data_IF_069437028383
#
_entry.id   IF_069437028383
#
_cell.length_a   1.000
_cell.length_b   1.000
_cell.length_c   1.000
_cell.angle_alpha   90.00
_cell.angle_beta   90.00
_cell.angle_gamma   90.00
#
_symmetry.space_group_name_H-M   'P 1'
#
loop_
_entity.id
_entity.type
_entity.pdbx_description
1 polymer ?
#
# COMPACT_ATOMS: atom_id res chain seq x y z
N UNK A 1 36.81 18.66 41.88
CA UNK A 1 35.74 17.76 41.11
C UNK A 1 35.44 18.83 40.31
N UNK A 2 35.62 19.09 38.88
CA UNK A 2 35.39 20.04 38.08
C UNK A 2 34.00 19.48 37.56
N UNK A 3 32.95 20.51 37.51
CA UNK A 3 31.46 20.38 38.19
C UNK A 3 31.03 21.36 36.16
N UNK A 4 31.44 20.65 34.96
CA UNK A 4 31.20 21.72 33.32
C UNK A 4 31.61 20.79 32.37
N UNK A 5 31.14 19.20 32.49
CA UNK A 5 30.80 18.59 30.89
C UNK A 5 29.37 18.40 30.80
N UNK A 6 28.84 19.31 30.37
CA UNK A 6 27.31 19.58 29.65
C UNK A 6 27.90 18.83 28.16
N UNK A 7 27.67 17.92 27.66
CA UNK A 7 27.58 17.33 26.30
C UNK A 7 26.97 18.28 25.61
N UNK A 8 26.93 18.32 24.52
CA UNK A 8 25.73 19.54 23.56
C UNK A 8 25.28 18.63 22.80
N UNK A 9 23.95 19.18 22.58
CA UNK A 9 22.58 18.26 22.19
C UNK A 9 23.04 17.80 20.98
N UNK A 10 24.01 18.06 20.28
CA UNK A 10 24.71 18.24 18.72
C UNK A 10 25.40 16.00 19.14
N UNK A 11 26.59 16.77 19.94
CA UNK A 11 27.52 15.37 20.33
C UNK A 11 26.60 14.26 20.80
N UNK A 12 25.68 14.69 21.85
CA UNK A 12 24.11 13.52 22.11
C UNK A 12 23.86 12.66 21.18
N UNK A 13 23.20 13.51 20.18
CA UNK A 13 23.08 13.41 19.05
C UNK A 13 23.36 11.88 18.50
N UNK A 14 24.60 12.15 18.19
CA UNK A 14 25.66 11.33 17.37
C UNK A 14 25.81 10.13 18.03
N UNK A 15 26.36 10.28 19.26
CA UNK A 15 26.39 9.22 20.40
C UNK A 15 25.50 8.72 20.07
N UNK A 16 24.03 8.77 19.96
CA UNK A 16 22.62 7.43 20.51
C UNK A 16 22.93 6.84 18.83
N UNK A 17 23.21 7.73 17.98
CA UNK A 17 23.21 7.24 16.62
C UNK A 17 23.90 6.37 16.61
N UNK A 18 25.38 6.31 17.13
CA UNK A 18 25.77 5.52 16.93
C UNK A 18 25.95 4.58 18.22
N UNK A 19 25.60 4.45 19.43
CA UNK A 19 25.24 3.50 20.09
C UNK A 19 24.04 2.40 19.43
N UNK A 20 22.80 2.77 18.69
CA UNK A 20 21.89 2.21 18.48
C UNK A 20 22.13 1.34 17.49
N UNK A 21 23.19 2.08 16.52
CA UNK A 21 24.18 1.04 14.99
C UNK A 21 24.55 -0.02 15.60
N UNK A 22 25.58 0.26 16.37
CA UNK A 22 26.30 -0.87 17.50
C UNK A 22 25.26 -2.17 17.82
N UNK A 23 24.39 -1.82 18.60
CA UNK A 23 23.45 -2.89 18.77
C UNK A 23 22.67 -3.15 18.31
N UNK A 24 22.54 -2.81 16.87
CA UNK A 24 21.39 -3.21 15.35
C UNK A 24 22.55 -4.20 14.54
N UNK A 25 23.56 -3.64 14.80
CA UNK A 25 24.78 -4.88 14.26
C UNK A 25 24.99 -5.55 14.74
N UNK A 26 24.74 -5.71 16.21
CA UNK A 26 25.01 -7.05 16.90
C UNK A 26 23.72 -7.76 16.80
N UNK A 27 22.41 -7.64 17.14
CA UNK A 27 21.55 -8.20 16.85
C UNK A 27 21.27 -8.78 15.56
N UNK A 28 20.88 -7.62 14.45
CA UNK A 28 20.91 -8.64 13.06
C UNK A 28 21.79 -8.59 11.76
N UNK A 29 23.20 -8.52 12.45
CA UNK A 29 23.89 -7.96 11.59
C UNK A 29 24.32 -7.10 10.78
N UNK A 30 23.79 -7.33 9.47
CA UNK A 30 24.51 -6.35 8.48
C UNK A 30 22.82 -5.58 8.42
N UNK A 31 23.09 -4.14 8.37
CA UNK A 31 22.19 -2.82 8.38
C UNK A 31 21.58 -3.44 6.62
N UNK A 32 20.37 -3.29 7.20
CA UNK A 32 19.28 -2.57 5.32
C UNK A 32 19.59 -1.26 5.52
N UNK A 33 19.02 -0.83 4.60
CA UNK A 33 18.87 1.14 4.22
C UNK A 33 17.77 1.23 5.02
N UNK A 34 16.62 0.59 5.26
CA UNK A 34 15.95 0.59 6.35
C UNK A 34 16.36 1.27 7.98
N UNK A 35 17.40 0.74 8.22
CA UNK A 35 17.85 0.46 9.39
C UNK A 35 18.40 1.89 9.87
N UNK A 36 19.04 2.10 8.75
CA UNK A 36 19.85 2.64 8.42
C UNK A 36 19.31 4.46 7.93
N UNK A 37 18.39 4.59 7.42
CA UNK A 37 17.12 5.48 7.77
C UNK A 37 16.70 6.04 9.40
N UNK A 38 16.33 4.81 9.75
CA UNK A 38 16.01 5.10 11.06
C UNK A 38 17.34 5.40 11.83
N UNK A 39 18.30 5.01 11.83
CA UNK A 39 18.99 5.75 13.04
C UNK A 39 18.87 6.86 12.82
N UNK A 40 19.51 7.36 10.95
CA UNK A 40 19.49 8.62 11.04
C UNK A 40 18.59 9.11 11.40
N UNK A 41 17.21 8.93 11.19
CA UNK A 41 15.78 9.80 11.93
C UNK A 41 15.67 10.14 13.49
N UNK A 42 16.66 8.86 14.22
CA UNK A 42 16.65 9.57 15.75
C UNK A 42 17.03 10.77 15.94
N UNK A 43 18.47 11.09 15.50
CA UNK A 43 18.75 12.01 15.54
C UNK A 43 18.32 13.72 15.89
N UNK A 44 17.52 13.83 14.83
CA UNK A 44 16.73 15.16 14.46
C UNK A 44 15.46 14.80 15.52
N UNK A 45 14.63 14.12 16.09
CA UNK A 45 13.65 14.23 17.36
C UNK A 45 12.13 14.35 16.19
N UNK A 46 12.46 13.82 14.66
CA UNK A 46 11.31 14.51 13.74
C UNK A 46 10.36 13.34 13.97
N UNK A 47 9.33 13.88 13.73
CA UNK A 47 7.92 12.67 13.71
C UNK A 47 7.96 12.35 12.63
N UNK A 48 8.51 10.66 12.54
CA UNK A 48 8.33 10.29 11.40
C UNK A 48 7.04 9.82 10.68
N UNK A 49 6.30 10.35 11.35
CA UNK A 49 4.63 9.72 10.94
C UNK A 49 4.91 11.05 9.67
N UNK A 50 5.43 10.49 8.78
CA UNK A 50 5.33 11.12 7.04
C UNK A 50 4.06 10.54 6.72
N UNK A 51 2.99 11.70 6.63
CA UNK A 51 1.61 11.57 5.90
C UNK A 51 1.80 10.56 4.07
N UNK A 52 1.85 9.29 4.05
CA UNK A 52 2.40 8.49 2.99
C UNK A 52 1.26 8.45 2.11
N UNK A 53 -0.27 8.77 2.79
CA UNK A 53 -1.18 8.60 1.93
C UNK A 53 -1.25 10.04 1.14
N UNK A 54 -1.16 11.06 1.58
CA UNK A 54 -0.87 12.52 0.93
C UNK A 54 0.12 12.71 -0.28
N UNK A 55 1.03 11.44 0.09
CA UNK A 55 2.05 12.07 -1.04
C UNK A 55 1.68 11.25 -2.44
N UNK A 56 0.96 10.15 -2.18
CA UNK A 56 0.44 9.27 -3.01
C UNK A 56 -0.56 9.93 -3.95
N UNK A 57 -1.42 10.41 -3.08
CA UNK A 57 -2.49 10.79 -3.93
C UNK A 57 -2.57 11.98 -5.03
N UNK A 58 -1.58 12.96 -4.89
CA UNK A 58 -0.76 13.99 -5.56
C UNK A 58 -0.30 13.41 -7.17
N UNK A 59 0.45 12.25 -6.99
CA UNK A 59 1.09 11.81 -8.27
C UNK A 59 0.04 10.63 -9.52
N UNK A 60 -1.38 10.48 -9.16
CA UNK A 60 -2.09 9.85 -9.78
C UNK A 60 -2.39 10.87 -11.18
N UNK A 61 -2.34 9.95 -12.44
CA UNK A 61 -3.06 10.68 -13.35
C UNK A 61 -4.30 10.14 -13.85
N UNK A 62 -5.04 11.05 -14.77
CA UNK A 62 -6.50 10.39 -15.29
C UNK A 62 -6.53 9.28 -15.24
N UNK A 63 -5.72 8.64 -15.99
CA UNK A 63 -5.88 6.88 -16.31
C UNK A 63 -5.94 6.14 -15.12
N UNK A 64 -4.94 6.53 -14.87
CA UNK A 64 -4.60 5.87 -13.35
C UNK A 64 -6.28 5.76 -12.33
N UNK A 65 -6.79 7.12 -12.20
CA UNK A 65 -8.12 7.10 -11.51
C UNK A 65 -9.24 6.82 -12.17
N UNK A 66 -9.18 6.55 -13.57
CA UNK A 66 -10.12 5.77 -14.00
C UNK A 66 -10.24 4.37 -14.16
N UNK A 67 -8.64 3.72 -14.30
CA UNK A 67 -9.30 2.36 -13.76
C UNK A 67 -9.19 1.67 -12.43
N UNK A 68 -8.57 2.79 -11.49
CA UNK A 68 -9.79 2.54 -10.18
C UNK A 68 -10.61 2.37 -9.74
N UNK A 69 -11.72 3.63 -10.25
CA UNK A 69 -12.92 3.77 -10.60
C UNK A 69 -13.48 2.20 -11.01
N UNK A 70 -13.22 1.69 -12.17
CA UNK A 70 -13.05 0.94 -12.91
C UNK A 70 -13.12 -0.67 -12.28
N UNK A 71 -11.90 -0.78 -11.48
CA UNK A 71 -12.13 -1.93 -10.42
C UNK A 71 -13.00 -2.21 -9.32
N UNK A 72 -13.11 -0.98 -8.81
CA UNK A 72 -14.37 -0.72 -7.84
C UNK A 72 -15.39 -1.06 -7.93
N UNK A 73 -15.58 -0.23 -9.51
CA UNK A 73 -17.21 -0.93 -9.51
C UNK A 73 -17.31 -2.44 -10.17
N UNK A 74 -16.38 -2.88 -10.77
CA UNK A 74 -16.50 -3.79 -11.18
C UNK A 74 -16.35 -4.94 -10.59
N UNK A 75 -15.80 -4.61 -9.46
CA UNK A 75 -15.90 -5.89 -7.90
C UNK A 75 -16.80 -5.60 -7.03
N UNK A 76 -17.88 -4.99 -7.32
CA UNK A 76 -19.10 -4.39 -6.55
C UNK A 76 -20.24 -5.99 -6.91
N UNK A 77 -20.66 -6.27 -5.57
CA UNK A 77 -21.83 -7.36 -5.63
C UNK A 77 -22.95 -6.75 -6.17
N UNK A 78 -23.72 -5.40 -6.49
CA UNK A 78 -24.72 -4.72 -7.04
C UNK A 78 -24.40 -4.86 -8.75
N UNK A 79 -23.17 -4.78 -9.12
CA UNK A 79 -22.53 -4.71 -10.53
C UNK A 79 -22.83 -6.23 -10.90
N UNK A 80 -22.28 -7.20 -10.44
CA UNK A 80 -22.52 -8.76 -10.24
C UNK A 80 -23.63 -8.97 -11.09
N UNK A 81 -24.68 -8.82 -9.96
CA UNK A 81 -25.96 -9.40 -10.37
C UNK A 81 -26.83 -8.23 -10.92
N UNK A 82 -26.52 -6.70 -11.31
CA UNK A 82 -27.29 -6.59 -12.71
C UNK A 82 -26.86 -6.64 -13.33
N UNK A 83 -25.34 -6.86 -13.94
CA UNK A 83 -24.65 -7.57 -15.25
C UNK A 83 -25.54 -8.82 -15.32
N UNK A 84 -25.64 -9.61 -14.80
CA UNK A 84 -26.05 -10.78 -14.75
C UNK A 84 -27.78 -10.76 -15.04
N UNK A 85 -28.25 -10.09 -14.47
CA UNK A 85 -29.94 -10.04 -14.95
C UNK A 85 -29.68 -9.56 -16.49
N UNK A 86 -29.13 -8.54 -16.52
CA UNK A 86 -28.94 -7.81 -18.07
C UNK A 86 -28.66 -8.82 -19.35
N UNK A 87 -27.67 -10.04 -19.03
CA UNK A 87 -27.26 -10.62 -19.70
C UNK A 87 -28.69 -11.75 -19.76
N UNK A 88 -29.22 -12.05 -18.83
CA UNK A 88 -30.74 -13.08 -18.25
C UNK A 88 -31.38 -12.69 -19.42
N UNK A 89 -32.03 -11.92 -19.39
CA UNK A 89 -33.07 -10.85 -20.14
C UNK A 89 -32.56 -10.97 -21.62
N UNK A 90 -31.33 -10.55 -21.83
CA UNK A 90 -30.97 -10.45 -23.56
C UNK A 90 -31.30 -12.25 -23.85
N UNK A 91 -31.17 -12.64 -23.49
CA UNK A 91 -30.85 -14.52 -23.86
C UNK A 91 -32.58 -14.53 -23.95
N UNK A 92 -33.12 -14.07 -23.01
CA UNK A 92 -34.50 -14.81 -23.15
C UNK A 92 -35.69 -14.08 -23.96
N UNK A 93 -35.35 -12.47 -24.30
CA UNK A 93 -35.11 -11.70 -25.69
C UNK A 93 -35.16 -12.77 -26.77
N UNK A 94 -33.76 -12.69 -27.33
CA UNK A 94 -33.40 -13.29 -28.00
C UNK A 94 -33.73 -14.83 -28.73
N UNK A 95 -33.48 -15.77 -27.58
CA UNK A 95 -33.82 -17.03 -27.62
C UNK A 95 -35.42 -17.25 -27.82
N UNK A 96 -36.02 -16.54 -26.83
CA UNK A 96 -38.21 -17.05 -26.99
C UNK A 96 -38.58 -15.98 -27.60
N UNK A 97 -38.49 -14.86 -27.52
CA UNK A 97 -39.40 -13.82 -27.61
C UNK A 97 -39.40 -13.05 -29.15
N UNK A 98 -37.81 -13.55 -30.14
CA UNK A 98 -37.77 -13.51 -30.85
C UNK A 98 -37.53 -14.39 -32.02
N UNK A 99 -37.68 -15.88 -31.90
CA UNK A 99 -37.28 -16.70 -32.10
C UNK A 99 -37.33 -17.07 -33.57
N UNK A 100 -37.53 -16.26 -34.22
CA UNK A 100 -38.12 -16.16 -35.72
C UNK A 100 -37.26 -14.84 -36.66
N UNK A 101 -37.27 -13.74 -36.21
CA UNK A 101 -36.12 -12.84 -35.81
C UNK A 101 -34.86 -12.39 -34.89
N UNK A 102 -34.48 -13.09 -34.31
CA UNK A 102 -33.54 -12.67 -33.14
C UNK A 102 -32.16 -12.01 -33.90
N UNK A 103 -31.67 -10.66 -33.48
CA UNK A 103 -30.91 -10.43 -33.52
C UNK A 103 -29.31 -11.14 -33.07
N UNK A 104 -29.89 -11.35 -32.02
CA UNK A 104 -28.45 -12.27 -31.93
C UNK A 104 -29.22 -14.06 -32.00
N UNK A 105 -29.06 -15.10 -32.89
CA UNK A 105 -29.69 -16.12 -32.76
C UNK A 105 -28.71 -17.32 -32.08
N UNK A 106 -29.26 -18.25 -31.11
CA UNK A 106 -28.47 -19.50 -30.59
C UNK A 106 -27.27 -19.46 -31.62
N UNK A 107 -26.27 -19.63 -31.44
CA UNK A 107 -25.25 -19.59 -30.30
C UNK A 107 -25.10 -18.44 -29.54
N UNK A 108 -25.87 -17.14 -29.79
CA UNK A 108 -25.24 -15.81 -29.41
C UNK A 108 -23.69 -15.15 -29.38
N UNK A 109 -23.61 -15.54 -30.66
CA UNK A 109 -22.62 -14.91 -31.22
C UNK A 109 -21.66 -12.95 -31.19
N UNK A 110 -22.55 -12.71 -30.93
CA UNK A 110 -22.63 -10.91 -30.89
C UNK A 110 -22.44 -10.93 -29.24
N UNK A 111 -23.33 -11.70 -28.12
CA UNK A 111 -23.11 -11.63 -26.88
C UNK A 111 -21.61 -12.14 -26.31
N UNK A 112 -21.31 -13.15 -26.99
CA UNK A 112 -19.98 -13.51 -27.00
C UNK A 112 -18.65 -12.79 -27.01
N UNK A 113 -18.83 -11.86 -28.33
CA UNK A 113 -17.79 -11.36 -28.86
C UNK A 113 -18.07 -9.89 -27.87
N UNK A 114 -18.83 -9.73 -27.19
CA UNK A 114 -18.93 -8.54 -26.76
C UNK A 114 -18.08 -8.43 -25.07
N UNK A 115 -18.32 -9.71 -24.61
CA UNK A 115 -18.03 -10.30 -23.11
C UNK A 115 -16.86 -10.66 -23.44
N UNK A 116 -15.94 -11.31 -24.68
CA UNK A 116 -14.93 -11.39 -24.87
C UNK A 116 -13.75 -10.29 -24.89
N UNK A 117 -14.52 -9.12 -25.54
CA UNK A 117 -14.21 -7.88 -25.44
C UNK A 117 -14.23 -6.83 -24.15
N UNK A 118 -14.68 -7.41 -23.60
CA UNK A 118 -15.12 -6.94 -22.34
C UNK A 118 -13.92 -7.07 -21.54
N UNK A 119 -13.88 -8.82 -21.24
CA UNK A 119 -12.93 -9.52 -20.05
C UNK A 119 -11.35 -9.11 -20.79
N UNK A 120 -11.36 -9.25 -22.05
CA UNK A 120 -10.21 -8.93 -22.52
C UNK A 120 -9.37 -7.31 -21.81
N UNK A 121 -10.28 -6.08 -21.97
CA UNK A 121 -9.72 -5.13 -21.45
C UNK A 121 -9.84 -5.23 -19.98
N UNK A 122 -10.56 -5.87 -19.45
CA UNK A 122 -10.98 -6.10 -17.51
C UNK A 122 -9.59 -6.47 -17.14
N UNK A 123 -8.76 -7.45 -17.86
CA UNK A 123 -7.92 -8.16 -16.99
C UNK A 123 -6.82 -7.05 -16.88
N UNK A 124 -6.59 -5.82 -17.83
CA UNK A 124 -5.24 -5.33 -17.77
C UNK A 124 -5.56 -4.19 -17.06
N UNK A 125 -6.74 -3.49 -16.80
CA UNK A 125 -7.14 -2.38 -15.56
C UNK A 125 -7.21 -3.12 -14.29
N UNK A 126 -7.66 -4.40 -14.00
CA UNK A 126 -7.87 -5.02 -12.88
C UNK A 126 -6.41 -5.47 -13.17
N UNK A 127 -5.25 -5.45 -13.42
CA UNK A 127 -3.95 -5.98 -12.86
C UNK A 127 -2.88 -4.23 -12.44
N UNK A 128 -3.37 -3.47 -13.50
CA UNK A 128 -2.89 -2.36 -13.24
C UNK A 128 -3.61 -1.62 -11.59
N UNK A 129 -4.86 -2.01 -11.22
CA UNK A 129 -5.60 -1.52 -10.16
C UNK A 129 -4.43 -2.11 -8.96
N UNK A 130 -4.22 -3.53 -9.46
CA UNK A 130 -3.19 -4.51 -8.26
C UNK A 130 -1.74 -3.91 -8.14
N UNK A 131 -1.46 -3.90 -9.09
CA UNK A 131 0.10 -3.27 -9.15
C UNK A 131 0.35 -1.83 -8.69
N UNK A 132 -0.67 -0.72 -8.49
CA UNK A 132 -0.85 0.39 -7.39
C UNK A 132 -1.54 0.03 -6.18
N UNK A 133 -2.35 -0.95 -6.18
CA UNK A 133 -2.23 -1.46 -4.35
C UNK A 133 -0.96 -2.12 -3.70
N UNK A 134 -0.53 -2.79 -4.82
CA UNK A 134 0.86 -4.26 -3.91
C UNK A 134 1.71 -2.26 -3.64
N UNK A 135 2.15 -1.56 -4.79
CA UNK A 135 3.09 -0.69 -4.29
C UNK A 135 3.01 0.42 -2.86
N UNK A 136 1.61 0.81 -2.92
CA UNK A 136 0.82 1.42 -2.00
C UNK A 136 1.43 0.68 -0.85
N UNK A 137 1.03 -0.48 -0.74
CA UNK A 137 1.09 -1.72 0.88
C UNK A 137 2.62 -2.00 1.15
N UNK A 138 3.13 -1.86 0.47
CA UNK A 138 4.82 -2.27 -0.10
C UNK A 138 5.22 -0.83 0.92
N UNK A 139 5.02 0.57 0.34
CA UNK A 139 5.77 1.77 0.76
C UNK A 139 4.83 1.79 2.66
N UNK A 140 3.33 1.13 2.83
CA UNK A 140 3.16 1.23 4.47
C UNK A 140 4.24 0.50 4.76
N UNK A 141 4.30 -0.89 4.36
CA UNK A 141 4.82 -1.94 5.37
C UNK A 141 6.60 -1.32 5.62
N UNK A 142 6.87 -1.05 4.81
CA UNK A 142 7.97 0.06 5.06
C UNK A 142 8.04 0.96 6.18
N UNK A 143 7.11 1.86 6.14
CA UNK A 143 6.80 2.64 6.78
C UNK A 143 6.42 2.01 8.12
N UNK A 144 5.60 1.26 8.10
CA UNK A 144 5.12 0.44 9.57
C UNK A 144 6.44 -0.23 10.07
N UNK A 145 7.59 -0.31 9.45
CA UNK A 145 8.83 -0.99 10.01
C UNK A 145 9.13 -0.33 11.04
N UNK A 146 9.65 1.31 9.88
CA UNK A 146 10.11 2.09 10.71
C UNK A 146 9.95 2.62 11.77
N UNK A 147 8.77 2.62 11.82
CA UNK A 147 7.93 3.07 13.10
C UNK A 147 8.12 2.31 14.07
N UNK A 148 7.70 0.87 13.94
CA UNK A 148 8.06 0.19 15.45
C UNK A 148 9.83 0.08 15.79
N UNK A 149 10.23 -0.15 14.67
CA UNK A 149 11.72 -0.33 14.74
C UNK A 149 12.26 1.43 16.02
N UNK A 150 11.99 2.32 15.57
CA UNK A 150 12.54 3.57 16.22
C UNK A 150 11.42 3.00 17.63
N UNK A 151 10.25 2.76 17.58
CA UNK A 151 9.58 2.44 18.82
C UNK A 151 10.15 1.89 20.09
N UNK A 152 10.47 0.63 19.46
CA UNK A 152 11.31 -0.43 20.30
C UNK A 152 12.52 0.11 20.65
N UNK A 153 13.59 1.17 19.98
CA UNK A 153 14.75 1.87 20.41
C UNK A 153 14.59 2.85 21.44
N UNK A 154 13.61 3.41 21.27
CA UNK A 154 13.21 4.49 22.11
C UNK A 154 12.84 3.54 23.43
N UNK A 155 11.96 2.58 23.66
CA UNK A 155 11.51 1.91 24.31
C UNK A 155 12.84 0.95 25.55
N UNK A 156 13.56 1.07 24.70
CA UNK A 156 14.47 0.13 25.45
C UNK A 156 15.54 1.20 25.94
N UNK A 157 15.94 2.43 25.08
CA UNK A 157 16.46 3.40 25.69
C UNK A 157 15.66 4.20 26.75
N UNK A 158 14.97 4.02 27.42
CA UNK A 158 13.76 4.18 28.48
C UNK A 158 13.91 3.21 29.36
N UNK A 159 14.08 1.99 29.13
CA UNK A 159 14.45 1.13 30.08
C UNK A 159 16.20 1.25 30.71
N UNK A 160 17.12 1.17 30.05
CA UNK A 160 18.25 1.36 30.23
C UNK A 160 18.61 2.69 31.16
N UNK A 161 17.66 3.68 31.51
CA UNK A 161 17.69 4.85 32.01
C UNK A 161 16.81 4.45 33.38
N UNK A 162 15.95 3.89 32.86
CA UNK A 162 15.33 3.11 34.64
C UNK A 162 16.12 2.68 35.40
N UNK A 163 17.28 1.20 34.70
CA UNK A 163 17.94 0.66 35.44
C UNK A 163 19.02 1.21 36.06
N UNK A 164 19.13 2.44 35.39
CA UNK A 164 20.69 3.34 35.77
C UNK A 164 19.56 3.93 37.09
N UNK A 165 18.71 4.58 37.66
CA UNK A 165 18.15 4.58 39.15
C UNK A 165 17.86 4.12 39.89
N UNK A 166 17.94 2.68 39.69
CA UNK A 166 17.39 1.70 40.55
C UNK A 166 18.71 1.26 41.35
#
# INVERSE_FOLDING_TARGET
IDNKAFICFEDLGEFRKDYVKEVLEDEIGELSALDQEVIQSLEQHEILSSDISSQFERKLTFGERLSDHIAEFGGSWKFLISFGAVLFIWIVINGVVFATGAFDPYPFILLNLILSCLAAVQAPVIMMSQNRAEARDRLRAENDYKVNLKAELEIRHLHEKLDHLL
#
